data_IF_338519671966
#
_entry.id   IF_338519671966
#
_cell.length_a   1.000
_cell.length_b   1.000
_cell.length_c   1.000
_cell.angle_alpha   90.00
_cell.angle_beta   90.00
_cell.angle_gamma   90.00
#
_symmetry.space_group_name_H-M   'P 1'
#
loop_
_entity.id
_entity.type
_entity.pdbx_description
1 polymer ?
#
# COMPACT_ATOMS: atom_id res chain seq x y z
N UNK A 1 -6.70 -10.18 -5.93
CA UNK A 1 -5.51 -11.12 -6.11
C UNK A 1 -4.55 -10.19 -5.46
N UNK A 2 -4.40 -10.04 -4.44
CA UNK A 2 -3.19 -9.10 -3.68
C UNK A 2 -2.12 -8.83 -4.58
N UNK A 3 -1.44 -7.92 -4.69
CA UNK A 3 -0.16 -7.54 -5.49
C UNK A 3 0.71 -6.78 -4.69
N UNK A 4 2.23 -7.09 -4.83
CA UNK A 4 2.88 -5.91 -3.92
C UNK A 4 3.50 -5.27 -4.98
N UNK A 5 3.92 -4.12 -4.95
CA UNK A 5 4.88 -3.12 -5.51
C UNK A 5 5.82 -2.81 -4.91
N UNK A 6 7.47 -2.57 -5.16
CA UNK A 6 8.17 -2.55 -4.96
C UNK A 6 8.61 -0.91 -5.31
N UNK A 7 9.16 -0.35 -4.09
CA UNK A 7 10.17 0.63 -4.48
C UNK A 7 11.25 0.94 -4.53
N UNK A 8 12.46 0.51 -5.64
CA UNK A 8 13.46 1.03 -5.68
C UNK A 8 14.40 2.08 -4.75
N UNK A 9 14.13 3.77 -5.18
CA UNK A 9 14.98 4.37 -5.00
C UNK A 9 13.82 5.13 -3.91
N UNK A 10 13.85 5.98 -3.20
CA UNK A 10 13.35 6.95 -2.57
C UNK A 10 14.02 7.59 -1.60
N UNK A 11 13.88 9.21 -1.76
CA UNK A 11 14.72 10.13 -1.21
C UNK A 11 14.19 10.07 0.52
N UNK A 12 12.50 9.80 -0.07
CA UNK A 12 11.89 9.95 1.26
C UNK A 12 11.68 9.24 2.47
N UNK A 13 12.18 9.23 3.79
CA UNK A 13 12.01 8.49 4.98
C UNK A 13 10.83 7.96 5.00
N UNK A 14 10.55 6.22 5.10
CA UNK A 14 9.26 5.64 5.33
C UNK A 14 8.20 6.44 6.60
N UNK A 15 8.78 6.64 7.90
CA UNK A 15 8.10 7.43 8.47
C UNK A 15 7.53 9.38 7.63
N UNK A 16 8.14 9.85 7.09
CA UNK A 16 7.62 10.77 6.47
C UNK A 16 6.30 10.97 5.89
N UNK A 17 6.91 9.24 4.79
CA UNK A 17 5.86 8.78 3.78
C UNK A 17 3.92 8.76 4.68
N UNK A 18 4.70 8.43 5.90
CA UNK A 18 3.11 7.86 6.95
C UNK A 18 2.64 8.42 6.76
N UNK A 19 3.23 9.94 7.55
CA UNK A 19 2.94 11.09 8.27
C UNK A 19 1.91 11.60 6.89
N UNK A 20 2.68 11.46 6.18
CA UNK A 20 1.54 12.02 4.19
C UNK A 20 0.48 11.85 4.59
N UNK A 21 0.42 10.01 4.39
CA UNK A 21 -0.81 9.53 4.11
C UNK A 21 -1.79 9.67 5.22
N UNK A 22 -1.06 10.53 6.35
CA UNK A 22 -2.38 10.51 7.80
C UNK A 22 -3.53 11.68 6.97
N UNK A 23 -3.44 12.43 6.19
CA UNK A 23 -4.21 13.46 5.23
C UNK A 23 -5.36 13.02 5.20
N UNK A 24 -5.16 11.47 4.00
CA UNK A 24 -6.21 11.18 3.59
C UNK A 24 -6.42 9.63 4.27
N UNK A 25 -5.62 8.85 4.83
CA UNK A 25 -5.66 7.42 5.11
C UNK A 25 -5.56 7.41 7.03
N UNK A 26 -6.19 6.60 7.41
CA UNK A 26 -6.59 6.08 8.94
C UNK A 26 -5.15 4.82 8.58
N UNK A 27 -4.29 4.72 9.60
CA UNK A 27 -3.47 4.24 9.65
C UNK A 27 -3.71 2.97 10.71
N UNK A 28 -3.49 1.50 11.08
CA UNK A 28 -3.78 0.88 11.55
C UNK A 28 -1.92 0.01 11.49
N UNK A 29 -1.19 -0.30 13.22
CA UNK A 29 -0.03 -0.59 13.21
C UNK A 29 -0.39 -2.24 12.74
N UNK A 30 0.55 -3.25 12.41
CA UNK A 30 0.48 -4.55 11.96
C UNK A 30 1.61 -5.13 12.49
N UNK A 31 1.82 -6.39 12.98
CA UNK A 31 3.16 -7.06 13.36
C UNK A 31 3.39 -8.34 12.91
N UNK A 32 4.32 -8.60 11.76
CA UNK A 32 4.60 -9.35 10.77
C UNK A 32 5.36 -10.25 11.74
N UNK A 33 5.16 -11.76 11.77
CA UNK A 33 6.04 -12.70 12.50
C UNK A 33 7.17 -13.07 11.57
N UNK A 34 8.49 -13.94 12.29
CA UNK A 34 9.23 -14.57 11.66
C UNK A 34 8.75 -15.04 10.85
N UNK A 35 9.43 -14.94 9.00
CA UNK A 35 9.25 -15.26 7.55
C UNK A 35 7.83 -15.44 7.59
N UNK A 36 7.26 -14.07 8.06
CA UNK A 36 6.26 -13.64 7.43
C UNK A 36 5.05 -14.51 7.38
N UNK A 37 4.63 -15.37 8.80
CA UNK A 37 3.62 -16.92 8.50
C UNK A 37 2.72 -16.21 9.41
N UNK A 38 2.37 -14.92 9.48
CA UNK A 38 0.53 -14.08 9.53
C UNK A 38 0.40 -13.76 8.54
N UNK A 39 1.11 -13.47 7.30
CA UNK A 39 0.44 -12.48 5.86
C UNK A 39 -1.01 -12.86 5.65
N UNK A 40 -1.19 -14.20 6.00
CA UNK A 40 -2.79 -14.58 5.57
C UNK A 40 -3.64 -13.77 6.78
N UNK A 41 -3.56 -13.47 7.88
CA UNK A 41 -4.09 -12.68 8.58
C UNK A 41 -4.00 -10.78 8.19
N UNK A 42 -2.83 -10.79 7.91
CA UNK A 42 -3.08 -9.25 7.36
C UNK A 42 -3.55 -9.25 6.10
N UNK A 43 -3.43 -9.79 5.22
CA UNK A 43 -4.05 -10.04 4.23
C UNK A 43 -6.02 -10.07 4.56
N UNK A 44 -6.31 -10.47 5.55
CA UNK A 44 -7.75 -11.01 5.99
C UNK A 44 -7.95 -9.43 7.05
N UNK A 45 -6.92 -9.08 7.31
CA UNK A 45 -7.20 -7.76 8.18
C UNK A 45 -7.59 -6.61 7.03
N UNK A 46 -6.90 -6.53 6.12
CA UNK A 46 -6.74 -5.73 5.20
C UNK A 46 -8.19 -5.37 4.00
N UNK A 47 -8.59 -7.01 4.13
CA UNK A 47 -10.36 -7.65 3.53
C UNK A 47 -11.31 -6.90 4.69
N UNK A 48 -10.90 -6.90 5.31
CA UNK A 48 -12.10 -6.76 6.37
C UNK A 48 -12.20 -4.95 6.28
N UNK A 49 -11.18 -4.50 6.36
CA UNK A 49 -10.82 -2.83 6.39
C UNK A 49 -11.11 -2.13 5.40
N UNK A 50 -11.20 -2.91 3.79
CA UNK A 50 -11.31 -2.79 2.79
C UNK A 50 -13.14 -2.60 2.56
N UNK A 51 -14.06 -3.12 3.03
CA UNK A 51 -15.86 -3.12 3.47
C UNK A 51 -16.22 -2.22 4.13
N UNK A 52 -17.32 -1.36 3.05
CA UNK A 52 -18.27 -0.27 3.41
C UNK A 52 -18.89 -0.95 3.66
N UNK A 53 -19.98 0.10 4.67
CA UNK A 53 -21.57 -0.33 4.98
C UNK A 53 -22.68 -0.34 3.79
N UNK A 54 -22.13 0.48 2.88
CA UNK A 54 -23.25 0.18 1.57
C UNK A 54 -22.92 -0.62 0.66
N UNK A 55 -21.83 -1.81 0.53
CA UNK A 55 -21.61 -3.00 0.13
C UNK A 55 -20.70 -2.52 -1.11
N UNK A 56 -19.56 -1.45 -0.64
CA UNK A 56 -19.27 -0.81 -1.60
C UNK A 56 -17.87 -1.62 -0.63
N UNK A 57 -16.34 -1.81 -2.05
CA UNK A 57 -14.66 -1.16 -1.51
C UNK A 57 -14.81 0.29 -1.19
N UNK A 58 -13.33 0.26 0.25
CA UNK A 58 -12.83 1.44 -0.21
C UNK A 58 -10.94 1.12 0.33
N UNK A 59 -10.82 1.47 -0.44
CA UNK A 59 -8.82 1.23 -1.09
C UNK A 59 -8.06 0.64 0.25
N UNK A 60 -7.25 -0.11 0.51
CA UNK A 60 -6.34 0.17 1.61
C UNK A 60 -5.40 -1.08 0.99
N UNK A 61 -4.34 -0.12 1.52
CA UNK A 61 -3.08 -0.85 0.81
C UNK A 61 -2.30 -0.55 2.35
N UNK A 62 -1.14 -1.48 2.12
CA UNK A 62 -0.22 -1.75 3.56
C UNK A 62 1.39 -1.07 2.84
N UNK A 63 1.74 -0.72 3.53
CA UNK A 63 3.55 -0.09 3.83
C UNK A 63 4.15 -0.65 4.71
N UNK A 64 5.12 -1.22 4.07
CA UNK A 64 5.67 -1.87 4.45
C UNK A 64 7.74 -1.83 4.40
N UNK A 65 8.68 -1.53 5.64
CA UNK A 65 9.84 -0.63 5.05
C UNK A 65 11.12 -1.16 5.91
N UNK A 66 10.85 -2.71 6.18
CA UNK A 66 11.48 -3.13 6.87
C UNK A 66 11.40 -3.57 8.43
N UNK A 67 11.91 -4.92 9.02
CA UNK A 67 11.76 -4.93 10.55
C UNK A 67 10.35 -5.80 10.42
N UNK A 68 9.57 -5.61 11.59
CA UNK A 68 8.22 -6.35 12.44
C UNK A 68 7.20 -5.79 12.28
N UNK A 69 7.00 -4.23 11.97
CA UNK A 69 6.04 -3.42 11.80
C UNK A 69 5.18 -2.91 10.30
N UNK A 70 4.21 -3.50 9.74
CA UNK A 70 3.86 -2.82 8.92
C UNK A 70 2.41 -2.24 8.71
N UNK A 71 2.57 -1.02 7.99
CA UNK A 71 1.01 -0.04 8.30
C UNK A 71 0.13 -0.37 7.71
N UNK A 72 -1.09 -0.98 7.94
CA UNK A 72 -2.33 -0.50 7.10
C UNK A 72 -2.65 0.95 6.74
N UNK A 73 -2.81 1.26 5.40
CA UNK A 73 -3.23 2.48 5.41
C UNK A 73 -4.77 2.35 4.62
N UNK A 74 -5.99 3.18 5.42
CA UNK A 74 -6.96 2.49 4.98
C UNK A 74 -8.02 3.59 4.35
N UNK A 75 -8.26 3.90 3.42
CA UNK A 75 -8.46 5.19 2.89
C UNK A 75 -9.75 5.89 3.79
N UNK A 76 -9.93 7.09 4.38
CA UNK A 76 -10.98 7.29 4.87
C UNK A 76 -12.33 8.00 4.26
N UNK A 77 -13.56 7.32 4.74
CA UNK A 77 -14.78 7.59 3.78
C UNK A 77 -15.27 9.08 3.59
N UNK A 78 -14.11 10.06 4.17
CA UNK A 78 -14.59 11.80 4.24
C UNK A 78 -13.15 12.08 2.98
N UNK A 79 -12.77 10.98 2.58
CA UNK A 79 -11.28 11.65 1.71
C UNK A 79 -12.11 11.82 -0.08
N UNK A 80 -11.53 12.97 -0.06
CA UNK A 80 -12.43 13.37 -1.41
C UNK A 80 -11.37 12.74 -2.90
N UNK A 81 -10.48 11.88 -1.90
CA UNK A 81 -10.13 10.67 -3.49
C UNK A 81 -11.28 9.81 -3.62
N UNK A 82 -12.09 9.28 -2.72
CA UNK A 82 -12.93 8.37 -3.35
C UNK A 82 -13.91 8.72 -4.21
N UNK A 83 -14.18 10.53 -4.55
CA UNK A 83 -14.88 11.13 -5.81
C UNK A 83 -13.63 10.63 -7.23
N UNK A 84 -12.90 10.61 -7.24
CA UNK A 84 -11.86 10.65 -8.61
C UNK A 84 -11.74 9.40 -8.47
N UNK A 85 -12.35 7.79 -8.08
CA UNK A 85 -12.37 6.46 -8.90
C UNK A 85 -13.71 6.17 -8.74
N UNK A 86 -13.64 6.21 -10.44
CA UNK A 86 -14.79 5.69 -11.02
C UNK A 86 -16.02 4.96 -10.68
N UNK A 87 -17.01 5.10 -10.21
CA UNK A 87 -18.19 3.91 -10.10
C UNK A 87 -17.85 2.91 -11.02
N UNK A 88 -17.77 1.15 -10.25
CA UNK A 88 -16.84 0.14 -10.90
C UNK A 88 -15.70 -0.01 -11.44
N UNK A 89 -15.10 1.19 -11.00
CA UNK A 89 -13.53 0.99 -11.40
C UNK A 89 -12.96 -0.39 -10.49
N UNK A 90 -12.18 -1.17 -11.85
CA UNK A 90 -11.78 -2.15 -11.27
C UNK A 90 -10.02 -1.89 -11.02
N UNK A 91 -9.63 -2.56 -9.53
CA UNK A 91 -8.58 -1.85 -9.16
C UNK A 91 -8.33 -0.61 -8.14
N UNK A 92 -9.79 -0.21 -7.48
CA UNK A 92 -9.59 1.30 -7.34
C UNK A 92 -8.36 1.21 -5.97
N UNK A 93 -7.86 -0.06 -4.97
CA UNK A 93 -6.61 0.35 -4.66
C UNK A 93 -5.71 0.82 -5.63
N UNK A 94 -4.94 -0.03 -6.36
CA UNK A 94 -3.81 0.64 -7.45
C UNK A 94 -3.96 1.96 -7.83
N UNK A 95 -5.50 2.31 -8.12
CA UNK A 95 -5.29 3.80 -8.95
C UNK A 95 -4.97 4.69 -7.89
N UNK A 96 -5.67 4.35 -6.57
CA UNK A 96 -5.66 5.35 -5.41
C UNK A 96 -3.79 5.09 -5.10
N UNK A 97 -3.22 4.49 -4.74
CA UNK A 97 -1.76 4.16 -4.90
C UNK A 97 -1.33 4.76 -5.94
N UNK A 98 -1.33 4.60 -7.46
CA UNK A 98 -0.88 5.28 -7.98
C UNK A 98 -0.95 6.96 -8.30
N UNK A 99 -2.31 7.87 -8.16
CA UNK A 99 -2.49 8.88 -8.05
C UNK A 99 -1.71 9.74 -6.45
N UNK A 100 -2.11 8.89 -5.21
CA UNK A 100 -1.91 9.70 -3.99
C UNK A 100 -0.60 9.60 -3.67
N UNK A 101 -0.11 7.82 -3.78
CA UNK A 101 1.64 7.72 -3.48
C UNK A 101 2.80 7.90 -4.05
N UNK A 102 2.38 7.71 -5.45
CA UNK A 102 3.44 7.50 -6.60
C UNK A 102 3.76 8.84 -7.23
N UNK A 103 2.66 9.59 -7.65
CA UNK A 103 2.52 10.76 -7.90
C UNK A 103 2.40 11.98 -6.98
N UNK A 104 1.68 11.56 -6.31
CA UNK A 104 1.07 12.76 -5.21
C UNK A 104 2.64 13.27 -3.59
N UNK A 105 2.85 11.79 -3.26
CA UNK A 105 3.65 11.78 -2.20
C UNK A 105 4.68 11.87 -2.72
N UNK A 106 5.24 11.18 -3.75
CA UNK A 106 6.67 10.70 -3.84
C UNK A 106 7.18 11.58 -5.11
N UNK A 107 6.39 12.14 -6.07
CA UNK A 107 6.36 13.07 -7.15
C UNK A 107 6.77 12.40 -8.50
N UNK A 108 6.77 11.02 -8.28
CA UNK A 108 6.65 10.21 -9.46
C UNK A 108 6.16 10.38 -10.94
N UNK A 109 6.75 11.15 -11.92
CA UNK A 109 6.57 10.78 -13.62
C UNK A 109 5.59 9.31 -14.16
N UNK A 110 4.36 9.40 -14.79
CA UNK A 110 4.24 8.01 -15.07
C UNK A 110 5.38 7.11 -15.72
N UNK A 111 6.66 7.91 -16.51
CA UNK A 111 7.79 7.11 -16.71
C UNK A 111 8.73 6.98 -15.50
N UNK A 112 8.94 7.46 -14.92
CA UNK A 112 9.59 6.95 -13.76
C UNK A 112 9.13 6.23 -13.18
N UNK A 113 7.84 6.04 -12.84
CA UNK A 113 6.99 4.89 -12.35
C UNK A 113 7.27 3.57 -12.91
N UNK A 114 7.18 3.68 -14.23
CA UNK A 114 7.69 2.33 -15.20
C UNK A 114 9.03 2.06 -14.91
N UNK A 115 10.21 2.84 -14.50
CA UNK A 115 11.49 2.62 -14.28
C UNK A 115 11.60 1.85 -12.57
N UNK A 116 10.86 2.62 -11.65
CA UNK A 116 11.06 2.80 -10.86
C UNK A 116 10.51 2.31 -9.66
N UNK A 117 9.45 1.46 -9.99
CA UNK A 117 8.09 0.37 -9.74
C UNK A 117 7.91 -0.83 -10.29
N UNK A 118 7.88 -1.96 -9.43
CA UNK A 118 8.52 -3.37 -9.91
C UNK A 118 7.23 -4.03 -9.10
N UNK A 119 5.86 -5.24 -9.97
CA UNK A 119 5.32 -5.54 -9.37
C UNK A 119 5.04 -7.28 -9.21
N UNK A 120 4.89 -7.50 -8.05
CA UNK A 120 4.66 -9.23 -8.07
C UNK A 120 3.72 -9.27 -7.33
N UNK A 121 3.37 -10.72 -7.57
CA UNK A 121 2.18 -11.62 -6.77
C UNK A 121 2.50 -12.20 -5.65
N UNK A 122 4.28 -12.70 -5.41
CA UNK A 122 4.90 -13.30 -4.29
C UNK A 122 5.13 -12.26 -3.43
N UNK A 123 4.34 -12.08 -2.81
CA UNK A 123 3.90 -10.92 -1.23
C UNK A 123 5.31 -11.55 -0.35
N UNK A 124 5.66 -12.99 -0.26
CA UNK A 124 6.75 -13.13 0.88
C UNK A 124 7.90 -12.87 0.13
N UNK A 125 8.39 -13.36 -0.69
CA UNK A 125 9.51 -12.74 -1.08
C UNK A 125 9.47 -11.19 -1.92
N UNK A 126 8.62 -10.33 -1.18
CA UNK A 126 8.40 -9.11 -1.16
C UNK A 126 9.07 -8.15 -0.15
N UNK A 127 8.18 -8.94 0.94
CA UNK A 127 8.66 -8.47 2.14
C UNK A 127 10.32 -8.72 2.17
N UNK A 128 10.62 -10.13 2.08
CA UNK A 128 11.96 -10.34 2.25
C UNK A 128 13.15 -9.36 1.58
N UNK A 129 12.72 -9.01 0.26
CA UNK A 129 13.24 -8.29 -0.68
C UNK A 129 13.67 -6.63 0.06
N UNK A 130 12.87 -6.56 0.93
CA UNK A 130 12.94 -5.39 1.72
C UNK A 130 14.22 -5.28 3.28
N UNK A 131 13.78 -6.61 3.59
CA UNK A 131 14.38 -6.80 4.85
C UNK A 131 16.27 -6.86 4.28
N UNK A 132 15.86 -7.32 3.11
CA UNK A 132 17.50 -7.95 2.31
C UNK A 132 17.95 -6.57 2.38
N UNK A 133 17.37 -5.38 2.28
CA UNK A 133 17.96 -3.59 2.04
C UNK A 133 17.91 -3.69 0.51
N UNK A 134 17.15 -4.72 -0.64
CA UNK A 134 17.41 -4.56 -1.63
C UNK A 134 16.29 -3.51 -2.60
N UNK A 135 15.52 -2.95 -1.75
CA UNK A 135 14.08 -1.96 -2.17
C UNK A 135 14.07 -1.16 -0.69
N UNK A 136 13.29 -0.34 -0.92
CA UNK A 136 13.51 0.90 0.06
C UNK A 136 12.14 0.70 0.82
N UNK A 137 10.88 0.14 -0.12
CA UNK A 137 9.49 0.26 0.34
C UNK A 137 9.02 -0.96 -0.48
N UNK A 138 7.85 -1.66 -0.04
CA UNK A 138 6.87 -2.66 -0.55
C UNK A 138 5.59 -1.89 0.01
N UNK A 139 4.73 -1.75 -1.08
CA UNK A 139 3.13 -1.49 -0.63
C UNK A 139 2.51 -3.00 -0.95
N UNK A 140 1.62 -3.01 -0.15
CA UNK A 140 0.79 -4.56 -0.77
C UNK A 140 -0.56 -3.66 -0.67
N UNK A 141 -1.23 -4.43 -2.65
CA UNK A 141 -2.41 -3.83 -2.29
C UNK A 141 -3.67 -4.88 -2.90
N UNK A 142 -4.49 -4.63 -2.25
CA UNK A 142 -5.97 -5.51 -1.86
C UNK A 142 -6.95 -4.87 -3.01
N UNK A 143 -7.62 -5.90 -3.38
CA UNK A 143 -8.67 -5.69 -4.24
C UNK A 143 -10.28 -6.26 -3.89
#
# INVERSE_FOLDING_TARGET
MAKAAFIKQSGMHPLSLLDRLTRNFMQEDFILYQEYRNLDLLLSRMESLSRRADGGKRPVFVLFAGGDCAFINTLKENSNLLQTISPGEKEQTLVVFQQEVLEGILGLSPREQAENVIYTEDLAAALQAVDDGQYSFVFLLNE
#
